data_IF_031057351260
#
_entry.id   IF_031057351260
#
_cell.length_a   1.000
_cell.length_b   1.000
_cell.length_c   1.000
_cell.angle_alpha   90.00
_cell.angle_beta   90.00
_cell.angle_gamma   90.00
#
_symmetry.space_group_name_H-M   'P 1'
#
loop_
_entity.id
_entity.type
_entity.pdbx_description
1 polymer ?
#
# COMPACT_ATOMS: atom_id res chain seq x y z
N UNK A 1 16.94 54.41 24.74
CA UNK A 1 16.38 53.62 23.60
C UNK A 1 17.29 52.68 23.22
N UNK A 2 18.25 52.76 22.92
CA UNK A 2 19.71 51.66 22.35
C UNK A 2 19.39 50.33 22.61
N UNK A 3 18.96 49.80 24.19
CA UNK A 3 18.72 48.80 24.64
C UNK A 3 17.26 48.09 24.07
N UNK A 4 16.63 48.88 24.43
CA UNK A 4 15.37 48.44 24.09
C UNK A 4 15.57 48.01 22.48
N UNK A 5 15.98 48.77 21.59
CA UNK A 5 16.26 48.58 20.03
C UNK A 5 16.84 46.95 19.75
N UNK A 6 18.35 47.06 20.63
CA UNK A 6 18.78 45.67 21.19
C UNK A 6 18.45 44.47 21.06
N UNK A 7 17.28 44.24 22.37
CA UNK A 7 16.56 43.83 22.27
C UNK A 7 15.44 42.65 21.55
N UNK A 8 14.58 44.12 20.86
CA UNK A 8 14.09 43.33 19.59
C UNK A 8 14.52 42.96 18.85
N UNK A 9 16.01 43.00 18.27
CA UNK A 9 16.63 42.89 17.40
C UNK A 9 17.04 41.29 17.55
N UNK A 10 17.29 40.87 18.72
CA UNK A 10 17.87 39.55 19.32
C UNK A 10 16.43 38.41 19.23
N UNK A 11 15.33 39.03 19.68
CA UNK A 11 13.95 38.60 19.46
C UNK A 11 13.72 38.14 18.43
N UNK A 12 14.43 39.06 17.30
CA UNK A 12 13.80 38.81 15.72
C UNK A 12 14.82 37.53 15.28
N UNK A 13 15.98 37.41 15.76
CA UNK A 13 17.01 36.60 14.95
C UNK A 13 16.88 35.14 15.91
N UNK A 14 16.34 34.87 16.77
CA UNK A 14 15.81 34.04 17.52
C UNK A 14 14.80 33.38 16.87
N UNK A 15 13.93 33.61 16.30
CA UNK A 15 12.89 33.51 15.22
C UNK A 15 13.00 32.79 14.18
N UNK A 16 14.54 33.01 13.44
CA UNK A 16 14.64 32.05 12.28
C UNK A 16 15.53 30.64 12.80
N UNK A 17 15.75 30.93 14.05
CA UNK A 17 16.62 29.28 14.60
C UNK A 17 15.65 28.54 14.92
N UNK A 18 14.09 28.61 14.93
CA UNK A 18 13.34 27.51 15.55
C UNK A 18 12.94 26.84 14.55
N UNK A 19 13.21 26.89 13.29
CA UNK A 19 12.39 25.90 12.10
C UNK A 19 14.02 24.85 11.45
N UNK A 20 14.35 23.98 12.21
CA UNK A 20 14.78 23.24 11.97
C UNK A 20 13.92 21.51 11.74
N UNK A 21 14.09 20.98 10.80
CA UNK A 21 13.31 20.43 10.20
C UNK A 21 14.04 19.26 10.93
N UNK A 22 12.66 18.58 11.27
CA UNK A 22 13.64 16.83 12.57
C UNK A 22 14.53 16.16 11.45
N UNK A 23 15.78 16.01 12.16
CA UNK A 23 16.90 15.64 11.62
C UNK A 23 17.17 14.00 10.85
N UNK A 24 15.10 13.59 11.43
CA UNK A 24 15.32 12.01 11.56
C UNK A 24 13.65 12.48 10.58
N UNK A 25 13.04 12.97 9.78
CA UNK A 25 12.00 12.59 8.86
C UNK A 25 12.33 11.44 7.49
N UNK A 26 11.25 10.54 7.53
CA UNK A 26 11.52 9.48 6.35
C UNK A 26 11.76 10.28 5.13
N UNK A 27 12.85 9.29 4.57
CA UNK A 27 12.75 10.32 3.15
C UNK A 27 12.25 9.52 1.77
N UNK A 28 10.78 9.69 1.63
CA UNK A 28 9.78 9.14 1.07
C UNK A 28 10.36 9.79 -0.36
N UNK A 29 11.05 10.99 -1.05
CA UNK A 29 11.27 11.08 -1.97
C UNK A 29 12.58 10.08 -2.85
N UNK A 30 13.54 9.78 -1.72
CA UNK A 30 14.65 8.45 -2.14
C UNK A 30 14.13 7.44 -1.96
N UNK A 31 13.00 6.84 -1.01
CA UNK A 31 12.66 5.61 -1.46
C UNK A 31 11.49 5.30 -2.51
N UNK A 32 10.81 6.26 -2.91
CA UNK A 32 10.26 6.58 -4.35
C UNK A 32 11.13 6.08 -5.22
N UNK A 33 12.25 7.05 -5.32
CA UNK A 33 13.35 6.76 -6.33
C UNK A 33 13.77 5.66 -6.87
N UNK A 34 14.26 4.52 -5.42
CA UNK A 34 14.71 3.18 -5.32
C UNK A 34 13.32 2.13 -5.94
N UNK A 35 12.20 2.92 -5.16
CA UNK A 35 11.00 1.85 -5.43
C UNK A 35 10.91 1.62 -7.39
N UNK A 36 10.80 2.86 -7.56
CA UNK A 36 10.28 2.79 -9.51
C UNK A 36 11.70 2.70 -9.84
N UNK A 37 13.13 2.26 -9.73
CA UNK A 37 14.14 1.56 -10.05
C UNK A 37 13.90 -0.01 -10.43
N UNK A 38 13.49 -0.45 -9.25
CA UNK A 38 12.69 -1.55 -8.98
C UNK A 38 11.30 -2.24 -9.91
N UNK A 39 10.74 -1.51 -9.79
CA UNK A 39 9.36 -1.74 -10.31
C UNK A 39 9.22 -0.68 -11.86
N UNK A 40 9.99 -0.84 -12.40
CA UNK A 40 9.95 0.48 -13.66
C UNK A 40 8.30 0.41 -14.67
N UNK A 41 7.66 -0.30 -14.14
CA UNK A 41 6.00 -0.27 -14.63
C UNK A 41 5.68 0.47 -13.35
N UNK A 42 5.84 1.09 -12.60
CA UNK A 42 5.70 2.32 -11.79
C UNK A 42 5.87 3.61 -12.87
N UNK A 43 4.82 4.37 -12.98
CA UNK A 43 5.30 5.27 -13.96
C UNK A 43 5.76 6.12 -13.11
N UNK A 44 7.05 7.06 -13.75
CA UNK A 44 8.00 8.37 -13.18
C UNK A 44 7.54 9.55 -13.89
N UNK A 45 7.67 10.34 -13.41
CA UNK A 45 7.09 11.88 -13.89
C UNK A 45 8.20 12.87 -13.83
N UNK A 46 8.74 13.58 -15.04
CA UNK A 46 9.94 14.83 -14.37
C UNK A 46 9.32 16.15 -13.36
N UNK A 47 8.10 15.99 -12.89
CA UNK A 47 7.72 16.63 -11.44
C UNK A 47 8.34 15.81 -10.48
N UNK A 48 8.66 16.33 -9.37
CA UNK A 48 8.95 15.71 -7.92
C UNK A 48 8.06 14.17 -7.74
N UNK A 49 8.71 13.31 -7.40
CA UNK A 49 8.01 12.20 -7.33
C UNK A 49 6.82 11.73 -6.16
N UNK A 50 7.14 12.79 -5.10
CA UNK A 50 6.31 12.94 -3.68
C UNK A 50 5.23 13.50 -3.88
N UNK A 51 5.52 14.56 -5.53
CA UNK A 51 3.82 15.33 -5.92
C UNK A 51 3.04 15.00 -6.61
N UNK A 52 3.89 13.91 -7.22
CA UNK A 52 3.36 13.13 -8.27
C UNK A 52 2.70 11.80 -7.92
N UNK A 53 3.44 11.07 -6.84
CA UNK A 53 2.49 10.15 -5.78
C UNK A 53 2.39 10.95 -4.66
N UNK A 54 1.23 11.35 -5.06
CA UNK A 54 -0.10 11.95 -3.74
C UNK A 54 -0.38 11.56 -2.63
N UNK A 55 -0.43 11.63 -1.32
CA UNK A 55 -0.84 11.29 0.09
C UNK A 55 -2.11 11.16 -0.09
N UNK A 56 -2.43 9.99 -0.30
CA UNK A 56 -4.03 9.57 -0.02
C UNK A 56 -4.62 9.77 1.26
N UNK A 57 -4.14 9.00 2.09
CA UNK A 57 -4.34 8.35 3.25
C UNK A 57 -3.13 7.71 3.69
N UNK A 58 -3.25 8.62 4.98
CA UNK A 58 -1.93 8.17 6.07
C UNK A 58 -2.82 7.58 7.77
N UNK A 59 -2.69 6.18 8.57
CA UNK A 59 -2.31 5.95 9.68
C UNK A 59 -1.13 5.96 10.63
N UNK A 60 -1.70 6.38 11.91
CA UNK A 60 -0.78 5.93 12.59
C UNK A 60 -0.75 4.61 13.84
N UNK A 61 -0.16 3.53 14.26
CA UNK A 61 -0.38 2.74 15.05
C UNK A 61 0.19 2.72 15.91
N UNK A 62 -0.75 3.66 17.28
CA UNK A 62 -0.65 4.07 18.25
C UNK A 62 0.59 4.99 19.04
N UNK A 63 0.66 4.21 19.73
CA UNK A 63 2.54 4.48 20.28
C UNK A 63 3.62 3.73 19.86
N UNK A 64 3.54 3.37 18.61
CA UNK A 64 4.71 2.28 18.60
C UNK A 64 5.54 3.29 17.28
N UNK A 65 5.34 4.07 17.07
CA UNK A 65 6.12 4.95 16.35
C UNK A 65 5.67 4.78 14.66
N UNK A 66 4.99 3.55 14.41
CA UNK A 66 4.69 3.01 13.42
C UNK A 66 3.77 3.55 12.55
N UNK A 67 3.79 4.14 10.87
CA UNK A 67 3.20 5.22 10.28
C UNK A 67 2.80 4.46 8.84
N UNK A 68 1.72 3.90 8.22
CA UNK A 68 1.31 3.45 7.77
C UNK A 68 0.92 4.55 6.30
N UNK A 69 1.12 5.14 4.77
CA UNK A 69 0.73 5.60 4.11
C UNK A 69 0.32 5.18 2.81
N UNK A 70 -0.88 5.46 2.14
CA UNK A 70 -1.28 5.35 0.98
C UNK A 70 -1.15 6.38 -0.03
N UNK A 71 -0.04 6.62 -0.76
CA UNK A 71 0.09 7.26 -2.06
C UNK A 71 -0.12 6.91 -3.46
N UNK A 72 -0.84 7.33 -4.06
CA UNK A 72 -0.89 6.87 -6.00
C UNK A 72 -0.82 8.14 -6.40
N UNK A 73 -0.86 8.26 -7.92
CA UNK A 73 -0.72 9.08 -8.89
C UNK A 73 -1.85 9.41 -9.29
N UNK A 74 -2.19 10.44 -10.46
CA UNK A 74 -2.76 11.22 -10.21
C UNK A 74 -4.18 10.55 -10.96
N UNK A 75 -5.16 11.03 -10.66
CA UNK A 75 -6.96 9.87 -11.18
C UNK A 75 -7.30 10.02 -12.59
N UNK A 76 -6.43 11.18 -13.61
CA UNK A 76 -6.48 11.76 -14.53
C UNK A 76 -5.43 10.42 -15.83
N UNK A 77 -4.81 9.54 -15.03
CA UNK A 77 -4.49 8.18 -16.13
C UNK A 77 -5.46 7.16 -16.08
N UNK A 78 -4.93 6.52 -17.08
CA UNK A 78 -5.70 5.43 -17.75
C UNK A 78 -5.28 4.35 -16.65
N UNK A 79 -4.44 4.07 -16.43
CA UNK A 79 -3.78 3.16 -15.54
C UNK A 79 -3.40 3.98 -13.85
N UNK A 80 -4.45 4.01 -13.28
CA UNK A 80 -3.70 4.58 -11.46
C UNK A 80 -3.04 3.51 -10.80
N UNK A 81 -1.70 3.58 -10.49
CA UNK A 81 -0.94 3.13 -9.17
C UNK A 81 -0.82 3.92 -8.08
N UNK A 82 -0.85 2.61 -7.38
CA UNK A 82 -0.68 3.26 -5.70
C UNK A 82 0.89 2.59 -5.27
N UNK A 83 0.73 3.18 -3.85
CA UNK A 83 2.06 2.51 -3.35
C UNK A 83 1.62 2.78 -1.54
N UNK A 84 2.21 1.81 -0.62
CA UNK A 84 1.80 1.75 0.68
C UNK A 84 3.30 1.78 1.31
N UNK A 85 3.42 2.92 1.93
CA UNK A 85 4.73 3.15 2.46
C UNK A 85 4.34 2.70 4.29
N UNK A 86 4.97 1.98 4.84
CA UNK A 86 5.21 1.38 6.26
C UNK A 86 6.71 2.18 6.54
N UNK A 87 6.29 3.37 7.52
CA UNK A 87 7.56 3.47 8.30
C UNK A 87 7.40 3.20 9.84
N UNK A 88 8.57 2.84 10.30
CA UNK A 88 8.68 2.13 11.63
C UNK A 88 9.22 3.27 12.27
N UNK A 89 9.22 2.77 13.66
CA UNK A 89 9.59 3.55 14.95
C UNK A 89 10.70 4.35 14.69
N UNK A 90 11.58 3.67 14.27
CA UNK A 90 13.39 4.06 13.98
C UNK A 90 13.02 5.19 12.68
N UNK A 91 12.01 5.38 12.12
CA UNK A 91 12.17 6.36 10.65
C UNK A 91 12.22 5.72 9.47
N UNK A 92 12.37 4.09 9.75
CA UNK A 92 12.91 3.79 8.62
C UNK A 92 11.95 3.28 7.60
N UNK A 93 11.85 3.59 6.03
CA UNK A 93 10.55 3.23 5.42
C UNK A 93 10.63 2.44 4.09
N UNK A 94 10.07 1.61 3.73
CA UNK A 94 9.70 0.78 2.81
C UNK A 94 8.54 0.78 1.89
N UNK A 95 9.05 0.96 0.57
CA UNK A 95 7.35 1.32 -0.12
C UNK A 95 7.02 -0.41 -0.62
N UNK A 96 5.93 -0.61 -0.83
CA UNK A 96 5.10 -1.83 -1.32
C UNK A 96 4.32 -1.42 -2.54
N UNK A 97 4.41 -1.73 -3.66
CA UNK A 97 3.61 -1.36 -4.36
C UNK A 97 2.38 -2.20 -4.61
N UNK A 98 1.47 -1.52 -4.79
CA UNK A 98 -0.06 -1.84 -5.60
C UNK A 98 -0.13 -1.69 -6.72
N UNK A 99 0.09 -2.80 -7.35
CA UNK A 99 0.22 -2.67 -9.33
C UNK A 99 -1.10 -2.98 -9.58
N UNK A 100 -1.53 -2.23 -10.61
CA UNK A 100 -2.72 -2.78 -11.99
C UNK A 100 -3.03 -3.95 -12.18
N UNK A 101 -3.98 -4.46 -12.27
CA UNK A 101 -4.34 -5.59 -13.09
C UNK A 101 -3.96 -6.01 -14.35
N UNK A 102 -2.72 -5.18 -14.56
CA UNK A 102 -2.10 -5.24 -15.87
C UNK A 102 -0.48 -5.92 -15.49
N UNK A 103 -0.61 -6.28 -14.53
CA UNK A 103 0.54 -7.15 -13.76
C UNK A 103 -0.12 -8.20 -12.45
N UNK A 104 -1.40 -8.77 -13.06
CA UNK A 104 -1.49 -9.73 -12.50
C UNK A 104 -1.06 -11.18 -11.85
N UNK A 105 0.47 -11.11 -12.37
CA UNK A 105 1.11 -12.36 -12.12
C UNK A 105 2.18 -11.54 -10.81
N UNK A 106 2.13 -10.12 -10.60
CA UNK A 106 2.43 -9.66 -9.16
C UNK A 106 1.77 -10.04 -8.69
N UNK A 107 0.28 -9.90 -8.56
CA UNK A 107 -0.43 -10.45 -7.45
C UNK A 107 -0.19 -11.77 -7.08
N UNK A 108 -0.04 -13.32 -8.24
CA UNK A 108 0.00 -14.60 -7.91
C UNK A 108 -1.26 -14.87 -7.64
N UNK A 109 -2.56 -15.03 -7.96
CA UNK A 109 -3.91 -15.06 -6.87
C UNK A 109 -4.03 -16.66 -7.59
N UNK A 110 -4.05 -17.45 -6.55
CA UNK A 110 -4.40 -19.11 -6.98
C UNK A 110 -4.99 -19.71 -7.96
N UNK A 111 -5.90 -19.52 -8.65
CA UNK A 111 -6.71 -20.08 -9.23
C UNK A 111 -6.79 -19.48 -10.74
N UNK A 112 -5.85 -18.29 -11.34
CA UNK A 112 -5.56 -17.06 -12.50
C UNK A 112 -4.40 -18.01 -13.20
N UNK A 113 -4.94 -17.60 -14.61
CA UNK A 113 -3.95 -18.51 -15.61
C UNK A 113 -3.14 -17.25 -16.06
N UNK A 114 -2.01 -17.38 -16.20
CA UNK A 114 -1.14 -16.52 -16.86
C UNK A 114 -1.20 -16.38 -17.89
N UNK A 115 -1.36 -14.86 -18.67
CA UNK A 115 -1.54 -14.75 -19.78
C UNK A 115 -0.34 -14.52 -20.58
N UNK A 116 -0.47 -15.05 -21.98
CA UNK A 116 0.80 -15.17 -23.11
C UNK A 116 2.02 -13.61 -22.90
N UNK A 117 0.65 -12.70 -22.88
CA UNK A 117 1.82 -11.65 -23.06
C UNK A 117 1.83 -10.86 -22.39
N UNK A 118 2.15 -11.14 -20.76
CA UNK A 118 1.94 -10.50 -19.31
C UNK A 118 3.75 -10.52 -19.26
N UNK A 119 3.86 -9.60 -19.14
CA UNK A 119 5.26 -9.17 -18.55
C UNK A 119 5.77 -9.33 -16.99
N UNK A 120 5.99 -10.13 -17.15
CA UNK A 120 6.21 -11.15 -15.78
C UNK A 120 7.35 -10.29 -14.46
N UNK A 121 6.44 -9.87 -13.54
CA UNK A 121 7.55 -9.71 -12.29
C UNK A 121 8.05 -10.60 -12.16
N UNK A 122 9.23 -9.99 -11.53
CA UNK A 122 10.81 -10.55 -10.72
C UNK A 122 10.19 -11.36 -9.23
N UNK A 123 9.11 -10.95 -8.75
CA UNK A 123 8.70 -10.80 -7.25
C UNK A 123 7.04 -10.95 -7.22
N UNK A 124 6.40 -11.17 -6.02
CA UNK A 124 4.93 -10.73 -5.89
C UNK A 124 4.63 -10.03 -4.97
N UNK A 125 3.52 -9.71 -4.40
CA UNK A 125 3.34 -8.50 -3.73
C UNK A 125 3.30 -9.19 -1.98
N UNK A 126 2.47 -10.64 -1.98
CA UNK A 126 3.76 -11.00 -0.77
C UNK A 126 4.53 -11.05 -0.42
N UNK A 127 5.44 -11.87 -1.20
CA UNK A 127 6.81 -11.37 -1.28
C UNK A 127 7.30 -10.24 -0.72
N UNK A 128 6.89 -9.18 -1.69
CA UNK A 128 7.61 -7.96 -0.88
C UNK A 128 6.39 -7.07 0.03
N UNK A 129 5.62 -7.28 0.46
CA UNK A 129 4.91 -6.90 1.95
C UNK A 129 5.73 -7.82 3.22
N UNK A 130 6.33 -9.21 3.07
CA UNK A 130 7.27 -9.79 3.40
C UNK A 130 8.46 -9.67 4.02
N UNK A 131 8.82 -8.58 2.62
CA UNK A 131 10.06 -8.02 2.23
C UNK A 131 10.51 -7.01 3.21
N UNK A 132 9.05 -6.27 3.29
CA UNK A 132 9.26 -5.10 3.94
C UNK A 132 9.14 -5.23 5.38
N UNK A 133 7.72 -5.98 5.78
CA UNK A 133 7.94 -6.52 7.61
C UNK A 133 9.25 -6.60 7.94
N UNK A 134 10.40 -8.12 7.03
CA UNK A 134 11.32 -8.52 7.76
C UNK A 134 12.09 -6.87 8.18
N UNK A 135 12.39 -6.37 7.10
CA UNK A 135 13.04 -5.28 6.47
C UNK A 135 13.57 -4.33 7.47
N UNK A 136 11.90 -3.98 7.91
CA UNK A 136 11.53 -2.93 9.21
C UNK A 136 11.76 -3.27 10.46
N UNK A 137 12.10 -4.90 10.60
CA UNK A 137 12.08 -5.47 12.06
C UNK A 137 10.58 -5.84 12.85
N UNK A 138 9.28 -5.79 11.71
CA UNK A 138 8.24 -5.65 12.26
C UNK A 138 7.66 -7.19 12.68
N UNK A 139 8.67 -8.23 12.32
CA UNK A 139 8.34 -9.60 12.33
C UNK A 139 8.94 -10.05 13.68
N UNK A 140 8.32 -9.55 14.59
CA UNK A 140 8.41 -9.95 16.04
C UNK A 140 7.94 -10.61 16.86
N UNK A 141 8.20 -11.32 18.13
CA UNK A 141 6.80 -11.79 18.79
C UNK A 141 5.42 -11.50 19.63
N UNK A 142 5.49 -9.98 19.42
CA UNK A 142 4.36 -9.50 19.76
C UNK A 142 3.23 -9.04 18.80
N UNK A 143 3.29 -9.66 17.29
CA UNK A 143 2.30 -9.96 16.92
C UNK A 143 2.67 -8.08 15.74
N UNK A 144 3.81 -7.55 15.84
CA UNK A 144 3.45 -6.05 15.24
C UNK A 144 3.50 -6.26 14.29
N UNK A 145 3.69 -7.25 12.66
CA UNK A 145 3.61 -7.28 11.52
C UNK A 145 1.97 -7.87 11.53
N UNK A 146 1.46 -8.54 12.21
CA UNK A 146 -0.40 -8.99 12.50
C UNK A 146 -0.92 -7.24 12.47
N UNK A 147 -0.73 -6.58 13.32
CA UNK A 147 -1.26 -5.46 12.94
C UNK A 147 -1.32 -4.51 12.27
N UNK A 148 0.12 -4.26 11.65
CA UNK A 148 0.37 -3.45 10.72
C UNK A 148 -0.40 -3.77 9.07
N UNK A 149 -0.25 -5.48 9.28
CA UNK A 149 -1.12 -6.02 8.35
C UNK A 149 -2.72 -5.92 8.14
N UNK A 150 -3.15 -5.78 9.41
CA UNK A 150 -4.45 -5.69 10.15
C UNK A 150 -5.12 -3.92 9.62
N UNK A 151 -4.43 -2.93 9.93
CA UNK A 151 -4.34 -1.43 10.01
C UNK A 151 -4.15 -0.95 8.30
N UNK A 152 -3.27 -2.01 7.45
CA UNK A 152 -2.90 -1.44 6.38
C UNK A 152 -4.56 -2.00 5.46
N UNK A 153 -5.07 -2.97 6.05
CA UNK A 153 -6.06 -3.76 5.12
C UNK A 153 -7.65 -2.86 5.69
N UNK A 154 -8.12 -2.74 6.99
CA UNK A 154 -8.67 -1.67 7.18
C UNK A 154 -9.14 -0.58 7.49
N UNK A 155 -7.92 0.35 8.02
CA UNK A 155 -7.46 2.02 7.92
C UNK A 155 -7.37 2.19 6.84
N UNK A 156 -6.35 2.02 5.95
CA UNK A 156 -5.47 2.12 5.07
C UNK A 156 -6.42 2.18 3.31
N UNK A 157 -6.54 0.70 3.36
CA UNK A 157 -7.27 0.15 1.88
C UNK A 157 -8.94 0.03 1.91
N UNK A 158 -9.05 0.53 3.24
CA UNK A 158 -10.93 0.12 3.55
C UNK A 158 -11.16 -0.63 2.51
N UNK A 159 -10.39 -2.14 3.10
CA UNK A 159 -11.35 -3.10 2.93
C UNK A 159 -12.19 -3.77 4.60
N UNK A 160 -12.94 -4.39 4.13
CA UNK A 160 -13.95 -4.78 5.24
C UNK A 160 -13.81 -6.80 5.83
N UNK A 161 -13.65 -6.52 7.17
CA UNK A 161 -13.72 -8.18 7.39
C UNK A 161 -14.88 -8.32 7.02
N UNK A 162 -14.90 -10.02 6.35
CA UNK A 162 -15.92 -11.13 6.10
C UNK A 162 -15.64 -11.90 7.27
N UNK A 163 -17.46 -11.77 7.43
CA UNK A 163 -17.73 -13.14 8.95
C UNK A 163 -18.89 -13.65 8.54
N UNK A 164 -18.52 -14.87 9.18
CA UNK A 164 -19.26 -16.57 9.12
C UNK A 164 -20.96 -15.99 8.77
N UNK A 165 -21.24 -14.57 9.27
CA UNK A 165 -22.54 -14.92 9.07
C UNK A 165 -22.78 -13.10 7.56
N UNK A 166 -22.12 -13.16 7.02
CA UNK A 166 -22.09 -12.29 6.12
C UNK A 166 -22.65 -12.83 5.08
N UNK A 167 -23.68 -12.47 4.20
CA UNK A 167 -23.92 -12.78 3.10
C UNK A 167 -22.92 -13.38 2.12
N UNK A 168 -22.96 -14.70 1.95
CA UNK A 168 -22.06 -15.15 0.35
C UNK A 168 -22.18 -14.20 -0.65
N UNK A 169 -23.55 -13.96 -1.01
CA UNK A 169 -23.66 -12.93 -2.00
C UNK A 169 -23.05 -11.36 -2.30
N UNK A 170 -21.69 -11.90 -2.75
CA UNK A 170 -20.62 -10.69 -3.54
C UNK A 170 -22.26 -10.16 -4.66
N UNK A 171 -22.74 -8.96 -4.19
CA UNK A 171 -23.33 -8.31 -5.25
C UNK A 171 -22.39 -7.62 -5.94
N UNK A 172 -22.69 -8.26 -7.22
CA UNK A 172 -21.62 -8.22 -8.31
C UNK A 172 -20.41 -6.88 -8.12
N UNK A 173 -19.02 -7.43 -8.46
CA UNK A 173 -18.28 -6.49 -8.23
C UNK A 173 -18.14 -6.32 -10.01
N UNK A 174 -18.51 -5.21 -10.04
CA UNK A 174 -18.63 -4.28 -11.92
C UNK A 174 -17.11 -4.70 -12.27
N UNK A 175 -17.57 -5.98 -12.87
CA UNK A 175 -16.16 -5.94 -14.01
C UNK A 175 -15.97 -4.87 -15.03
N UNK A 176 -15.40 -4.03 -14.45
CA UNK A 176 -14.74 -2.86 -15.41
C UNK A 176 -13.89 -3.76 -16.22
N UNK A 177 -14.16 -3.69 -17.51
CA UNK A 177 -13.00 -3.88 -18.97
C UNK A 177 -12.00 -3.38 -18.96
N UNK A 178 -10.99 -3.62 -18.33
CA UNK A 178 -9.69 -3.11 -18.97
C UNK A 178 -9.45 -3.40 -20.47
N UNK A 179 -9.34 -2.27 -20.96
CA UNK A 179 -9.40 -2.61 -22.57
C UNK A 179 -8.21 -3.53 -22.91
N UNK A 180 -7.38 -3.35 -22.44
CA UNK A 180 -6.19 -4.04 -22.86
C UNK A 180 -5.70 -5.34 -22.23
N UNK A 181 -6.90 -5.82 -21.67
CA UNK A 181 -7.11 -7.68 -21.30
C UNK A 181 -7.69 -8.59 -22.38
N UNK A 182 -7.47 -9.66 -22.19
CA UNK A 182 -7.96 -10.35 -23.73
C UNK A 182 -9.43 -10.39 -22.56
N UNK A 183 -10.64 -10.39 -23.63
CA UNK A 183 -12.03 -11.01 -22.85
C UNK A 183 -11.88 -12.35 -22.33
N UNK A 184 -12.07 -12.52 -21.16
CA UNK A 184 -12.13 -14.01 -20.31
C UNK A 184 -13.39 -14.43 -20.84
N UNK A 185 -13.51 -15.43 -21.54
CA UNK A 185 -14.43 -16.54 -21.45
C UNK A 185 -15.43 -16.88 -20.07
N UNK A 186 -16.73 -16.35 -20.49
CA UNK A 186 -17.75 -16.23 -18.76
C UNK A 186 -17.51 -17.54 -18.13
N UNK A 187 -17.73 -18.61 -18.73
CA UNK A 187 -17.37 -20.23 -18.11
C UNK A 187 -15.99 -20.54 -17.68
N UNK A 188 -15.10 -20.01 -17.77
CA UNK A 188 -14.04 -19.75 -17.22
C UNK A 188 -13.78 -18.73 -16.33
N UNK A 189 -14.40 -17.62 -16.16
CA UNK A 189 -14.62 -16.71 -15.35
C UNK A 189 -15.76 -17.81 -13.95
N UNK A 190 -16.49 -18.13 -14.36
CA UNK A 190 -17.82 -18.34 -13.18
C UNK A 190 -17.16 -19.48 -12.60
N UNK A 191 -16.06 -20.58 -13.41
CA UNK A 191 -15.30 -21.30 -12.49
C UNK A 191 -13.99 -20.99 -11.58
N UNK A 192 -13.31 -20.27 -12.09
CA UNK A 192 -12.38 -19.54 -11.66
C UNK A 192 -13.14 -19.25 -10.01
N UNK A 193 -13.90 -17.90 -10.06
CA UNK A 193 -14.59 -17.78 -9.26
C UNK A 193 -15.40 -18.85 -8.23
N UNK A 194 -16.30 -19.49 -8.37
CA UNK A 194 -16.25 -21.14 -7.27
C UNK A 194 -15.49 -21.54 -7.19
N UNK A 195 -14.02 -21.80 -7.51
CA UNK A 195 -12.92 -22.08 -6.53
C UNK A 195 -12.70 -21.45 -5.77
N UNK A 196 -11.98 -19.99 -6.29
CA UNK A 196 -11.66 -19.21 -5.13
C UNK A 196 -12.94 -19.34 -4.22
N UNK A 197 -14.15 -18.95 -4.32
CA UNK A 197 -14.83 -18.80 -3.16
C UNK A 197 -15.23 -20.26 -1.98
N UNK A 198 -14.72 -21.27 -3.22
CA UNK A 198 -14.80 -22.36 -2.14
C UNK A 198 -13.81 -22.65 -1.61
N UNK A 199 -12.33 -21.96 -1.79
CA UNK A 199 -11.32 -21.88 -1.07
C UNK A 199 -11.31 -20.99 0.02
N UNK A 200 -12.00 -19.66 0.20
CA UNK A 200 -12.68 -18.30 0.90
C UNK A 200 -13.20 -19.20 2.28
N UNK A 201 -14.20 -19.93 1.55
CA UNK A 201 -15.17 -20.96 2.43
C UNK A 201 -14.67 -21.93 3.24
N UNK A 202 -13.79 -22.44 2.94
CA UNK A 202 -12.82 -23.47 2.92
C UNK A 202 -12.34 -23.08 4.39
N UNK A 203 -11.30 -22.09 4.06
CA UNK A 203 -10.15 -21.26 5.18
C UNK A 203 -11.36 -20.80 6.13
N UNK A 204 -12.23 -20.28 5.73
CA UNK A 204 -13.72 -19.97 6.76
C UNK A 204 -14.16 -20.90 7.97
N UNK A 205 -13.81 -21.89 7.65
CA UNK A 205 -14.24 -22.86 8.61
C UNK A 205 -16.09 -22.30 9.54
N UNK A 206 -16.80 -22.18 8.38
CA UNK A 206 -18.10 -21.95 8.38
C UNK A 206 -18.83 -23.29 9.35
N UNK A 207 -18.10 -23.87 9.28
CA UNK A 207 -19.26 -25.98 9.84
C UNK A 207 -19.38 -25.79 10.75
N UNK A 208 -17.79 -25.25 11.82
CA UNK A 208 -17.55 -25.27 13.07
C UNK A 208 -18.26 -24.09 13.90
N UNK A 209 -19.80 -23.39 13.60
CA UNK A 209 -19.84 -22.21 14.15
C UNK A 209 -21.61 -22.49 13.47
N UNK A 210 -21.77 -23.60 12.84
CA UNK A 210 -23.20 -24.06 12.36
C UNK A 210 -23.80 -25.27 13.52
N UNK A 211 -24.21 -23.96 14.80
CA UNK A 211 -24.82 -24.46 15.84
C UNK A 211 -26.42 -24.17 16.22
#
# INVERSE_FOLDING_TARGET
MLIVSRLLLLLYLISFISCRQPENQPDVEATLRQLIKRFPQLPSSSEKLSDYYRLIRSVSLGNSGIELQLRSTPDTLDSVQSIVFITNGNKEIYGVPLLSNEHRSYWNFLFDTKLLSEKSTNTTFQMELQTAIDTLGLNDTLGTASKVIDEMLISLLQCRRIYDGDSTEIHSIRLYSNHNLPEEDSDTCLLRFKKSWKAIVTEMHPKEYLK
#
